data_IF_043945799952
#
_entry.id   IF_043945799952
#
_cell.length_a   1.000
_cell.length_b   1.000
_cell.length_c   1.000
_cell.angle_alpha   90.00
_cell.angle_beta   90.00
_cell.angle_gamma   90.00
#
_symmetry.space_group_name_H-M   'P 1'
#
loop_
_entity.id
_entity.type
_entity.pdbx_description
1 polymer ?
#
# COMPACT_ATOMS: atom_id res chain seq x y z
N UNK A 1 25.74 36.42 -32.68
CA UNK A 1 26.54 35.85 -31.88
C UNK A 1 27.26 36.97 -31.14
N UNK A 2 26.91 36.83 -29.75
CA UNK A 2 27.35 38.20 -29.06
C UNK A 2 28.96 37.58 -28.30
N UNK A 3 30.18 38.17 -29.08
CA UNK A 3 31.59 38.15 -28.26
C UNK A 3 31.20 38.80 -26.71
N UNK A 4 31.52 37.86 -25.77
CA UNK A 4 31.93 38.32 -24.67
C UNK A 4 32.84 38.68 -24.17
N UNK A 5 33.43 39.49 -24.07
CA UNK A 5 34.77 40.11 -23.98
C UNK A 5 35.05 39.74 -22.03
N UNK A 6 35.80 38.54 -21.91
CA UNK A 6 36.00 38.41 -20.25
C UNK A 6 37.57 39.08 -20.52
N UNK A 7 37.72 40.05 -19.42
CA UNK A 7 38.73 40.76 -18.79
C UNK A 7 39.45 39.87 -17.66
N UNK A 8 40.40 39.20 -17.96
CA UNK A 8 40.94 38.80 -16.68
C UNK A 8 42.07 39.89 -16.50
N UNK A 9 41.92 40.39 -14.78
CA UNK A 9 42.70 41.12 -13.93
C UNK A 9 43.81 40.63 -13.81
N UNK A 10 45.40 40.77 -13.92
CA UNK A 10 46.52 40.33 -13.58
C UNK A 10 46.46 41.00 -12.12
N UNK A 11 47.45 39.72 -10.89
CA UNK A 11 47.64 39.62 -10.26
C UNK A 11 48.20 41.33 -9.63
N UNK A 12 49.01 41.71 -10.36
CA UNK A 12 49.71 43.05 -10.13
C UNK A 12 49.17 44.05 -10.10
N UNK A 13 47.99 44.33 -10.73
CA UNK A 13 47.02 45.29 -10.85
C UNK A 13 45.70 45.18 -9.68
N UNK A 14 45.56 43.76 -8.70
CA UNK A 14 44.86 43.82 -7.62
C UNK A 14 45.45 44.33 -6.61
N UNK A 15 47.17 43.84 -6.37
CA UNK A 15 48.08 44.68 -5.33
C UNK A 15 48.37 45.86 -5.28
N UNK A 16 48.14 45.95 -6.64
CA UNK A 16 48.34 47.95 -6.67
C UNK A 16 46.58 48.75 -6.39
N UNK A 17 45.61 47.73 -6.52
CA UNK A 17 44.49 48.28 -6.06
C UNK A 17 44.47 48.38 -4.57
N UNK A 18 45.00 47.03 -3.73
CA UNK A 18 45.11 46.54 -2.25
C UNK A 18 46.15 48.03 -1.99
N UNK A 19 47.02 48.13 -2.28
CA UNK A 19 48.32 49.35 -1.76
C UNK A 19 47.63 50.67 -2.24
N UNK A 20 46.60 50.77 -2.89
CA UNK A 20 45.92 52.44 -2.54
C UNK A 20 45.09 52.23 -2.50
N UNK A 21 44.18 51.39 -1.89
CA UNK A 21 43.05 51.43 -0.56
C UNK A 21 42.89 50.18 -0.03
N UNK A 22 43.43 50.16 0.89
CA UNK A 22 43.86 49.73 2.00
C UNK A 22 42.24 49.26 2.71
N UNK A 23 41.41 50.34 3.39
CA UNK A 23 40.75 50.27 4.16
C UNK A 23 39.36 49.71 3.31
N UNK A 24 39.87 49.48 2.22
CA UNK A 24 37.99 49.50 1.07
C UNK A 24 38.39 47.79 0.74
N UNK A 25 39.57 47.50 0.89
CA UNK A 25 40.15 46.03 0.86
C UNK A 25 39.69 45.38 1.86
N UNK A 26 39.81 45.30 2.99
CA UNK A 26 40.03 45.20 4.03
C UNK A 26 38.29 45.03 4.82
N UNK A 27 38.00 46.24 4.58
CA UNK A 27 36.15 46.17 4.91
C UNK A 27 35.76 45.01 3.55
N UNK A 28 36.30 44.87 2.57
CA UNK A 28 35.54 43.86 1.67
C UNK A 28 35.64 42.23 2.17
N UNK A 29 37.09 41.97 2.64
CA UNK A 29 37.07 41.02 3.44
C UNK A 29 36.70 40.61 4.61
N UNK A 30 36.45 41.49 5.58
CA UNK A 30 35.95 41.44 6.48
C UNK A 30 34.24 41.27 6.34
N UNK A 31 33.21 41.98 5.44
CA UNK A 31 32.01 41.14 5.19
C UNK A 31 32.15 40.31 4.21
N UNK A 32 33.50 39.64 3.98
CA UNK A 32 33.02 38.57 3.14
C UNK A 32 33.21 37.21 4.19
N UNK A 33 34.28 37.35 4.76
CA UNK A 33 34.47 36.71 6.30
C UNK A 33 32.81 36.63 7.00
N UNK A 34 32.41 37.79 7.65
CA UNK A 34 30.79 37.70 7.68
C UNK A 34 29.84 36.79 7.04
N UNK A 35 29.95 37.20 6.13
CA UNK A 35 29.14 36.33 5.17
C UNK A 35 29.26 34.89 5.11
N UNK A 36 30.49 34.54 4.93
CA UNK A 36 30.33 32.74 4.89
C UNK A 36 30.58 32.83 6.43
N UNK A 37 30.51 33.24 7.43
CA UNK A 37 30.48 32.56 9.01
C UNK A 37 28.54 32.32 9.25
N UNK A 38 28.31 33.90 8.63
CA UNK A 38 26.69 33.42 8.82
C UNK A 38 25.76 32.69 7.75
N UNK A 39 26.27 31.90 6.70
CA UNK A 39 25.93 31.08 5.56
C UNK A 39 26.63 29.75 6.72
N UNK A 40 27.27 29.61 7.04
CA UNK A 40 27.42 28.45 7.60
C UNK A 40 26.54 28.21 9.07
N UNK A 41 26.65 29.31 9.96
CA UNK A 41 25.95 29.55 11.23
C UNK A 41 24.34 29.41 10.80
N UNK A 42 23.77 29.51 9.39
CA UNK A 42 22.61 29.60 8.73
C UNK A 42 22.11 28.31 8.81
N UNK A 43 23.51 27.55 7.68
CA UNK A 43 22.76 26.43 7.35
C UNK A 43 22.59 25.29 8.61
N UNK A 44 23.98 25.21 8.93
CA UNK A 44 24.42 24.63 10.45
C UNK A 44 22.80 24.44 11.64
N UNK A 45 22.38 25.20 11.53
CA UNK A 45 21.56 25.50 12.67
C UNK A 45 19.99 25.34 12.19
N UNK A 46 19.68 25.58 11.35
CA UNK A 46 18.77 25.39 10.58
C UNK A 46 18.27 23.80 10.09
N UNK A 47 19.11 23.36 9.48
CA UNK A 47 19.35 21.70 9.21
C UNK A 47 19.02 21.09 10.81
N UNK A 48 20.03 20.97 11.76
CA UNK A 48 19.66 20.80 13.01
C UNK A 48 18.66 20.52 13.75
N UNK A 49 18.01 21.94 14.21
CA UNK A 49 16.86 22.48 14.32
C UNK A 49 15.31 21.91 13.35
N UNK A 50 15.62 21.85 12.46
CA UNK A 50 14.66 21.01 11.36
C UNK A 50 14.47 19.70 11.36
N UNK A 51 15.66 19.11 11.27
CA UNK A 51 15.79 17.35 11.66
C UNK A 51 15.29 17.15 12.79
N UNK A 52 15.11 17.88 13.73
CA UNK A 52 14.95 17.72 15.19
C UNK A 52 13.36 17.82 15.53
N UNK A 53 12.78 19.14 15.13
CA UNK A 53 11.25 18.78 14.50
C UNK A 53 10.49 17.89 13.74
N UNK A 54 11.35 17.71 12.78
CA UNK A 54 10.42 17.10 11.73
C UNK A 54 10.61 15.33 12.63
N UNK A 55 11.80 15.00 13.26
CA UNK A 55 11.97 13.39 13.69
C UNK A 55 10.98 13.32 15.09
N UNK A 56 10.84 14.53 15.77
CA UNK A 56 10.06 14.54 17.15
C UNK A 56 8.63 14.50 17.02
N UNK A 57 8.04 15.16 15.91
CA UNK A 57 6.82 15.31 15.42
C UNK A 57 6.37 13.69 14.22
N UNK A 58 7.35 13.47 13.92
CA UNK A 58 6.99 11.87 13.22
C UNK A 58 6.53 11.14 14.40
N UNK A 59 7.71 10.42 14.78
CA UNK A 59 7.70 10.01 16.30
C UNK A 59 6.52 9.88 17.00
N UNK A 60 6.03 11.43 17.26
CA UNK A 60 4.79 11.66 18.23
C UNK A 60 3.59 11.21 17.38
N UNK A 61 3.30 11.25 16.12
CA UNK A 61 2.21 10.85 15.18
C UNK A 61 2.21 9.67 14.64
N UNK A 62 3.19 9.16 14.16
CA UNK A 62 3.27 7.82 13.72
C UNK A 62 3.35 6.68 15.02
N UNK A 63 4.13 6.71 16.19
CA UNK A 63 3.91 6.49 17.34
C UNK A 63 3.00 6.62 18.02
N UNK A 64 1.82 7.39 18.05
CA UNK A 64 0.19 7.30 18.17
C UNK A 64 -0.54 6.67 17.31
N UNK A 65 -0.39 6.46 15.79
CA UNK A 65 -0.89 6.08 15.20
C UNK A 65 -0.49 4.50 15.27
N UNK A 66 0.36 3.55 15.36
CA UNK A 66 0.72 2.62 15.87
C UNK A 66 0.32 2.03 16.92
N UNK A 67 0.25 2.72 17.67
CA UNK A 67 -0.33 2.47 19.23
C UNK A 67 -1.54 2.06 19.38
N UNK A 68 -2.41 2.89 18.85
CA UNK A 68 -3.75 2.67 18.31
C UNK A 68 -4.16 1.30 17.72
N UNK A 69 -3.21 1.52 16.34
CA UNK A 69 -3.68 0.46 15.58
C UNK A 69 -3.10 -1.10 15.93
N UNK A 70 -2.28 -1.10 16.83
CA UNK A 70 -1.97 -2.28 17.40
C UNK A 70 -3.17 -2.67 19.16
N UNK A 71 -3.75 -1.38 19.43
CA UNK A 71 -4.58 -1.56 20.62
C UNK A 71 -5.90 -2.10 19.67
N UNK A 72 -6.33 -1.91 18.10
CA UNK A 72 -7.20 -2.09 17.64
C UNK A 72 -7.31 -3.68 17.50
N UNK A 73 -5.96 -4.36 16.70
CA UNK A 73 -5.54 -5.26 16.30
C UNK A 73 -5.49 -6.24 17.84
N UNK A 74 -5.48 -6.01 18.45
CA UNK A 74 -5.32 -6.95 20.11
C UNK A 74 -6.58 -7.15 20.18
N UNK A 75 -7.83 -5.79 20.98
CA UNK A 75 -9.10 -6.17 20.37
C UNK A 75 -10.14 -7.20 19.73
N UNK A 76 -9.67 -7.15 18.07
CA UNK A 76 -9.91 -8.01 17.27
C UNK A 76 -9.58 -9.69 17.18
N UNK A 77 -8.50 -9.67 17.75
CA UNK A 77 -7.72 -10.91 17.86
C UNK A 77 -8.85 -11.78 19.34
N UNK A 78 -8.44 -10.73 20.64
CA UNK A 78 -10.07 -11.25 21.48
C UNK A 78 -11.05 -11.64 21.06
N UNK A 79 -11.34 -10.92 20.24
CA UNK A 79 -12.88 -11.51 19.52
C UNK A 79 -12.96 -12.32 18.92
N UNK A 80 -11.96 -12.58 18.39
CA UNK A 80 -11.89 -13.53 17.31
C UNK A 80 -11.77 -15.22 18.21
N UNK A 81 -11.08 -14.60 18.82
CA UNK A 81 -10.45 -15.91 20.07
C UNK A 81 -12.09 -16.57 20.91
N UNK A 82 -12.50 -15.12 21.53
CA UNK A 82 -14.14 -15.82 22.23
C UNK A 82 -15.13 -16.40 20.69
N UNK A 83 -15.13 -15.65 19.36
CA UNK A 83 -15.95 -15.94 18.45
C UNK A 83 -15.51 -17.61 18.15
N UNK A 84 -14.83 -18.20 18.47
CA UNK A 84 -14.02 -19.45 17.92
C UNK A 84 -14.55 -20.44 18.96
N UNK A 85 -14.62 -20.21 20.21
CA UNK A 85 -14.80 -20.74 21.24
C UNK A 85 -16.58 -20.90 21.58
N UNK A 86 -17.29 -20.29 20.85
CA UNK A 86 -18.95 -20.59 20.31
C UNK A 86 -18.93 -21.22 19.15
N UNK A 87 -17.98 -21.47 18.66
CA UNK A 87 -18.36 -22.50 17.35
C UNK A 87 -18.25 -23.75 17.60
N UNK A 88 -17.16 -23.85 18.44
CA UNK A 88 -16.83 -25.34 18.84
C UNK A 88 -18.27 -25.89 19.18
N UNK A 89 -19.09 -25.74 20.08
CA UNK A 89 -19.94 -26.56 20.99
C UNK A 89 -21.09 -26.74 19.75
N UNK A 90 -21.05 -25.82 18.76
CA UNK A 90 -22.25 -25.93 17.69
C UNK A 90 -21.73 -27.36 16.38
N UNK A 91 -20.45 -27.26 15.99
CA UNK A 91 -19.42 -28.05 15.07
C UNK A 91 -19.76 -29.39 16.13
N UNK A 92 -19.82 -29.76 17.22
CA UNK A 92 -19.83 -30.84 18.09
C UNK A 92 -21.66 -30.97 18.07
N UNK A 93 -22.22 -30.19 18.12
CA UNK A 93 -23.85 -30.69 18.19
C UNK A 93 -24.28 -30.75 16.67
N UNK A 94 -23.53 -30.46 15.71
CA UNK A 94 -23.50 -31.19 14.26
C UNK A 94 -23.35 -32.30 13.81
N UNK A 95 -22.12 -32.58 14.56
CA UNK A 95 -21.40 -33.81 13.85
C UNK A 95 -22.67 -35.04 15.17
N UNK A 96 -22.79 -34.93 16.42
CA UNK A 96 -23.80 -35.78 17.06
C UNK A 96 -25.36 -35.75 16.54
N UNK A 97 -25.56 -34.35 16.06
CA UNK A 97 -26.79 -35.06 15.06
C UNK A 97 -26.51 -35.80 14.15
N UNK A 98 -26.10 -35.61 13.00
CA UNK A 98 -25.03 -36.33 12.12
C UNK A 98 -25.33 -37.88 12.20
N UNK A 99 -24.63 -38.21 13.81
CA UNK A 99 -24.58 -39.42 13.93
C UNK A 99 -25.85 -39.86 14.18
N UNK A 100 -27.09 -39.40 14.93
CA UNK A 100 -28.44 -39.38 15.29
C UNK A 100 -29.36 -40.25 14.25
N UNK A 101 -29.09 -39.49 12.73
CA UNK A 101 -30.07 -39.84 12.13
C UNK A 101 -29.78 -41.75 11.51
N UNK A 102 -30.92 -42.27 11.44
CA UNK A 102 -30.47 -44.08 10.92
C UNK A 102 -30.59 -43.68 9.55
N UNK A 103 -29.66 -44.30 9.07
CA UNK A 103 -29.69 -44.31 7.23
C UNK A 103 -31.08 -45.25 6.49
N UNK A 104 -31.91 -44.33 6.02
CA UNK A 104 -32.16 -45.24 5.74
C UNK A 104 -31.72 -45.32 3.96
N UNK A 105 -30.79 -46.85 3.77
CA UNK A 105 -30.00 -47.32 2.39
C UNK A 105 -31.35 -46.96 1.14
N UNK A 106 -31.64 -45.92 0.63
CA UNK A 106 -32.22 -45.66 -0.60
C UNK A 106 -31.85 -43.91 -1.13
N UNK A 107 -30.91 -44.71 -2.42
CA UNK A 107 -30.63 -43.83 -3.46
C UNK A 107 -31.78 -43.49 -4.15
N UNK A 108 -31.53 -41.99 -4.30
CA UNK A 108 -32.05 -41.37 -5.32
C UNK A 108 -30.65 -40.58 -6.10
N UNK A 109 -30.16 -40.25 -6.78
CA UNK A 109 -29.72 -39.14 -7.85
C UNK A 109 -29.81 -38.18 -7.43
N UNK A 110 -29.17 -38.01 -6.12
CA UNK A 110 -29.28 -35.90 -6.20
C UNK A 110 -28.58 -35.60 -7.34
N UNK A 111 -29.16 -34.93 -7.93
CA UNK A 111 -28.89 -33.99 -9.21
C UNK A 111 -28.78 -33.22 -8.14
N UNK A 112 -27.13 -33.09 -7.99
CA UNK A 112 -26.29 -31.93 -6.98
C UNK A 112 -26.46 -31.14 -8.02
N UNK A 113 -27.17 -29.73 -8.01
CA UNK A 113 -27.16 -28.58 -8.57
C UNK A 113 -25.82 -27.72 -8.30
N UNK A 114 -24.63 -27.81 -8.95
CA UNK A 114 -23.60 -26.80 -8.35
C UNK A 114 -23.54 -25.56 -8.06
N UNK A 115 -23.10 -24.97 -7.32
CA UNK A 115 -23.71 -23.41 -7.48
C UNK A 115 -22.38 -22.78 -8.32
N UNK A 116 -23.17 -21.50 -8.55
CA UNK A 116 -21.63 -20.51 -9.22
C UNK A 116 -20.29 -20.68 -8.52
N UNK A 117 -20.63 -20.73 -7.38
CA UNK A 117 -19.64 -20.67 -6.45
C UNK A 117 -18.26 -21.74 -6.87
N UNK A 118 -19.02 -22.82 -6.96
CA UNK A 118 -18.17 -24.32 -6.88
C UNK A 118 -17.63 -24.30 -8.43
N UNK A 119 -18.53 -24.31 -9.19
CA UNK A 119 -18.24 -23.98 -11.01
C UNK A 119 -17.15 -22.91 -11.14
N UNK A 120 -17.32 -22.21 -10.32
CA UNK A 120 -15.92 -20.46 -10.55
C UNK A 120 -14.80 -21.45 -10.22
N UNK A 121 -14.95 -21.96 -8.88
CA UNK A 121 -13.20 -22.93 -8.17
C UNK A 121 -13.05 -23.72 -9.11
N UNK A 122 -13.83 -24.82 -10.21
CA UNK A 122 -13.48 -25.65 -10.43
C UNK A 122 -12.94 -25.12 -12.04
N UNK A 123 -13.57 -23.99 -12.87
CA UNK A 123 -12.67 -23.33 -13.63
C UNK A 123 -12.07 -22.25 -13.49
N UNK A 124 -11.66 -21.63 -12.28
CA UNK A 124 -10.09 -21.33 -11.53
C UNK A 124 -11.14 -19.72 -12.38
N UNK A 125 -12.07 -18.99 -12.11
CA UNK A 125 -13.07 -17.80 -12.12
C UNK A 125 -13.67 -17.65 -11.44
N UNK A 126 -13.79 -15.94 -10.79
CA UNK A 126 -14.37 -15.76 -10.22
C UNK A 126 -15.99 -16.28 -10.30
N UNK A 127 -17.11 -16.51 -9.46
CA UNK A 127 -18.38 -16.50 -9.43
C UNK A 127 -19.21 -15.23 -9.93
N UNK A 128 -18.87 -14.28 -10.11
CA UNK A 128 -19.31 -13.28 -10.69
C UNK A 128 -18.55 -13.17 -12.34
N UNK A 129 -18.07 -13.84 -12.73
CA UNK A 129 -17.84 -14.03 -14.43
C UNK A 129 -18.78 -15.03 -15.16
N UNK A 130 -18.89 -16.00 -14.06
CA UNK A 130 -20.79 -16.96 -14.40
C UNK A 130 -21.43 -15.92 -14.55
N UNK A 131 -22.02 -15.14 -13.20
CA UNK A 131 -23.28 -14.36 -13.66
C UNK A 131 -23.55 -13.33 -14.72
N UNK A 132 -22.23 -13.03 -15.12
CA UNK A 132 -21.99 -12.10 -16.56
C UNK A 132 -22.30 -12.78 -17.57
N UNK A 133 -21.61 -14.00 -17.72
CA UNK A 133 -22.27 -15.11 -18.70
C UNK A 133 -23.21 -14.86 -19.13
N UNK A 134 -24.00 -15.74 -18.04
CA UNK A 134 -25.17 -15.85 -18.22
C UNK A 134 -26.41 -14.90 -18.50
N UNK A 135 -25.77 -13.21 -17.95
CA UNK A 135 -26.45 -12.02 -18.12
C UNK A 135 -26.65 -11.83 -19.75
N UNK A 136 -25.03 -12.06 -20.21
CA UNK A 136 -24.73 -11.72 -21.90
C UNK A 136 -25.15 -12.94 -22.34
N UNK A 137 -25.58 -14.23 -21.89
CA UNK A 137 -25.89 -15.16 -23.02
C UNK A 137 -24.50 -15.94 -23.84
N UNK A 138 -23.42 -15.30 -23.20
CA UNK A 138 -22.28 -15.73 -24.11
C UNK A 138 -21.28 -16.31 -22.71
N UNK A 139 -20.82 -17.51 -23.62
CA UNK A 139 -19.47 -18.08 -22.59
C UNK A 139 -18.28 -17.71 -23.71
N UNK A 140 -17.13 -17.48 -23.03
CA UNK A 140 -15.97 -17.17 -23.56
C UNK A 140 -15.26 -18.61 -24.52
N UNK A 141 -14.49 -18.63 -25.40
CA UNK A 141 -14.30 -19.85 -26.33
C UNK A 141 -13.14 -20.63 -25.27
N UNK A 142 -12.36 -20.28 -24.20
CA UNK A 142 -11.50 -20.71 -23.41
C UNK A 142 -12.37 -21.93 -22.32
N UNK A 143 -13.90 -21.80 -22.31
CA UNK A 143 -13.91 -22.72 -21.32
C UNK A 143 -15.81 -23.28 -22.20
N UNK A 144 -15.88 -23.18 -23.24
CA UNK A 144 -17.15 -23.86 -24.22
C UNK A 144 -16.57 -25.32 -23.81
N UNK A 145 -15.28 -25.81 -23.45
CA UNK A 145 -14.97 -27.30 -23.76
C UNK A 145 -15.43 -27.62 -22.05
N UNK A 146 -15.78 -26.91 -21.21
CA UNK A 146 -15.71 -27.42 -20.15
C UNK A 146 -17.24 -27.20 -19.05
N UNK A 147 -18.03 -26.35 -19.77
CA UNK A 147 -19.15 -25.26 -19.32
C UNK A 147 -20.37 -25.72 -20.15
N UNK A 148 -21.43 -25.75 -20.33
CA UNK A 148 -22.82 -24.97 -20.96
C UNK A 148 -23.67 -24.40 -20.64
N UNK A 149 -24.63 -23.79 -20.84
CA UNK A 149 -25.96 -22.79 -20.63
C UNK A 149 -26.21 -24.23 -20.37
N UNK A 150 -27.17 -24.38 -19.30
CA UNK A 150 -28.76 -25.57 -19.45
C UNK A 150 -29.60 -24.81 -20.73
N UNK A 151 -30.36 -25.73 -20.37
CA UNK A 151 -31.64 -26.20 -21.42
C UNK A 151 -32.06 -24.03 -21.62
N UNK A 152 -32.77 -23.99 -20.40
CA UNK A 152 -33.52 -22.97 -20.11
C UNK A 152 -32.23 -21.46 -20.07
N UNK A 153 -31.45 -21.86 -20.79
CA UNK A 153 -29.86 -20.59 -20.44
C UNK A 153 -30.11 -19.43 -19.64
N UNK A 154 -30.60 -20.19 -18.14
CA UNK A 154 -30.38 -19.21 -16.75
C UNK A 154 -29.41 -19.75 -15.54
N UNK A 155 -29.11 -20.57 -16.06
CA UNK A 155 -27.24 -20.95 -15.41
C UNK A 155 -26.20 -21.47 -16.09
N UNK A 156 -25.33 -21.58 -15.77
CA UNK A 156 -23.86 -22.36 -16.53
C UNK A 156 -23.98 -24.06 -16.03
N UNK A 157 -23.65 -25.37 -16.27
CA UNK A 157 -23.70 -26.45 -15.84
C UNK A 157 -22.04 -26.73 -16.31
N UNK A 158 -21.49 -27.42 -15.67
CA UNK A 158 -20.31 -28.49 -16.55
C UNK A 158 -20.38 -29.36 -17.15
N UNK A 159 -19.80 -29.67 -18.45
CA UNK A 159 -19.52 -30.72 -19.35
C UNK A 159 -18.62 -31.94 -19.13
#
# INVERSE_FOLDING_TARGET
MSKVISFSISDRYLEKIRSLYPDMTDNLAAKQFLTDRLDASLDARLDDKLETMIQTRLDATVGKSISSLTERLAKLEARLDDGLDDMEPLLKREREASIASPDPSDDPAIDQKLTNLEIGDILGCHSSNLSKWVRTGHIPKKYRDKCEFNHNKTKIVLI
#
